data_IF_941505676947
#
_entry.id   IF_941505676947
#
_cell.length_a   1.000
_cell.length_b   1.000
_cell.length_c   1.000
_cell.angle_alpha   90.00
_cell.angle_beta   90.00
_cell.angle_gamma   90.00
#
_symmetry.space_group_name_H-M   'P 1'
#
loop_
_entity.id
_entity.type
_entity.pdbx_description
1 polymer ?
#
# COMPACT_ATOMS: atom_id res chain seq x y z
N UNK A 1 -11.63 14.80 15.80
CA UNK A 1 -11.31 13.47 16.10
C UNK A 1 -13.03 12.66 16.37
N UNK A 2 -12.79 11.37 15.63
CA UNK A 2 -13.88 10.46 15.62
C UNK A 2 -13.78 9.77 17.12
N UNK A 3 -14.57 9.77 18.38
CA UNK A 3 -14.29 9.30 19.57
C UNK A 3 -14.57 7.77 19.60
N UNK A 4 -14.52 6.91 17.95
CA UNK A 4 -14.59 5.88 18.05
C UNK A 4 -13.20 5.03 18.10
N UNK A 5 -12.86 3.73 19.11
CA UNK A 5 -12.24 3.25 19.25
C UNK A 5 -12.30 1.83 18.75
N UNK A 6 -13.24 1.36 18.40
CA UNK A 6 -13.39 0.25 17.31
C UNK A 6 -14.58 0.50 16.97
N UNK A 7 -14.76 -0.66 15.67
CA UNK A 7 -15.59 -0.23 14.65
C UNK A 7 -16.99 -0.43 15.14
N UNK A 8 -17.17 -1.63 16.34
CA UNK A 8 -18.72 -1.47 16.98
C UNK A 8 -18.88 -0.13 17.53
N UNK A 9 -18.49 0.47 17.68
CA UNK A 9 -18.15 1.90 18.56
C UNK A 9 -19.11 2.91 17.33
N UNK A 10 -18.75 2.54 15.99
CA UNK A 10 -19.57 3.26 15.00
C UNK A 10 -21.21 3.23 14.85
N UNK A 11 -21.48 4.81 14.99
CA UNK A 11 -23.14 4.87 14.91
C UNK A 11 -23.70 4.41 13.14
N UNK A 12 -23.21 4.28 12.36
CA UNK A 12 -23.31 3.60 11.26
C UNK A 12 -22.17 3.09 10.48
N UNK A 13 -21.99 1.88 9.72
CA UNK A 13 -20.97 1.37 8.45
C UNK A 13 -22.00 1.61 7.69
N UNK A 14 -21.02 1.64 6.11
CA UNK A 14 -20.96 1.52 5.00
C UNK A 14 -20.22 0.31 4.53
N UNK A 15 -20.62 -0.53 3.72
CA UNK A 15 -19.69 -1.73 3.56
C UNK A 15 -19.49 -1.84 2.13
N UNK A 16 -18.84 -1.17 1.13
CA UNK A 16 -17.93 -1.69 0.04
C UNK A 16 -17.48 -2.92 -0.37
N UNK A 17 -17.55 -3.56 -1.27
CA UNK A 17 -17.20 -5.07 -1.50
C UNK A 17 -16.80 -4.53 -2.95
N UNK A 18 -15.81 -5.13 -3.56
CA UNK A 18 -15.41 -5.59 -4.82
C UNK A 18 -15.85 -7.03 -4.78
N UNK A 19 -17.25 -7.51 -6.06
CA UNK A 19 -17.90 -8.19 -5.75
C UNK A 19 -16.81 -9.28 -7.50
N UNK A 20 -15.98 -8.47 -7.90
CA UNK A 20 -15.09 -9.07 -9.12
C UNK A 20 -13.65 -9.41 -8.32
N UNK A 21 -13.72 -9.25 -7.66
CA UNK A 21 -12.33 -9.84 -6.62
C UNK A 21 -12.41 -11.70 -6.47
N UNK A 22 -11.30 -12.48 -6.15
CA UNK A 22 -10.99 -13.27 -6.14
C UNK A 22 -12.42 -14.29 -4.66
N UNK A 23 -12.26 -13.11 -3.96
CA UNK A 23 -13.18 -13.55 -2.67
C UNK A 23 -14.63 -12.73 -2.83
N UNK A 24 -14.52 -12.17 -3.66
CA UNK A 24 -16.16 -11.34 -3.58
C UNK A 24 -17.27 -11.87 -3.55
N UNK A 25 -17.65 -13.08 -4.08
CA UNK A 25 -18.46 -13.91 -4.16
C UNK A 25 -19.05 -14.18 -2.37
N UNK A 26 -18.39 -14.16 -1.96
CA UNK A 26 -18.48 -14.54 -0.32
C UNK A 26 -18.65 -13.04 0.57
N UNK A 27 -18.99 -12.04 -0.25
CA UNK A 27 -19.47 -10.32 0.52
C UNK A 27 -20.62 -11.14 1.70
N UNK A 28 -21.67 -11.43 1.07
CA UNK A 28 -23.17 -11.64 2.10
C UNK A 28 -22.55 -12.38 3.63
N UNK A 29 -21.77 -13.81 3.45
CA UNK A 29 -20.83 -14.18 4.33
C UNK A 29 -20.19 -13.30 5.49
N UNK A 30 -19.00 -12.42 4.97
CA UNK A 30 -18.46 -11.17 5.57
C UNK A 30 -19.40 -10.17 6.49
N UNK A 31 -20.73 -9.55 5.15
CA UNK A 31 -21.28 -8.71 5.79
C UNK A 31 -22.23 -9.52 7.89
N UNK A 32 -22.57 -10.84 6.90
CA UNK A 32 -23.35 -11.48 8.12
C UNK A 32 -22.49 -11.79 9.42
N UNK A 33 -20.90 -12.26 9.47
CA UNK A 33 -20.10 -12.07 10.19
C UNK A 33 -19.89 -10.84 11.06
N UNK A 34 -19.78 -10.02 10.22
CA UNK A 34 -19.68 -8.68 10.72
C UNK A 34 -21.03 -8.10 11.35
N UNK A 35 -22.26 -8.25 11.02
CA UNK A 35 -23.27 -7.77 11.65
C UNK A 35 -23.57 -9.06 13.35
N UNK A 36 -23.15 -10.17 13.25
CA UNK A 36 -23.02 -11.21 14.25
C UNK A 36 -22.16 -10.62 15.44
N UNK A 37 -20.98 -10.19 14.91
CA UNK A 37 -19.66 -9.04 16.23
C UNK A 37 -20.40 -7.80 16.38
N UNK A 38 -21.64 -7.65 16.14
CA UNK A 38 -21.80 -6.34 16.22
C UNK A 38 -21.35 -4.94 15.84
N UNK A 39 -21.15 -5.06 14.32
CA UNK A 39 -20.81 -3.88 13.66
C UNK A 39 -22.07 -3.05 13.14
N UNK A 40 -22.53 -2.15 13.08
CA UNK A 40 -23.81 -1.35 12.87
C UNK A 40 -23.95 -1.15 11.49
N UNK A 41 -23.87 -2.15 10.57
CA UNK A 41 -24.08 -1.62 9.39
C UNK A 41 -25.31 -1.25 8.62
N UNK A 42 -25.01 -0.09 8.11
CA UNK A 42 -26.81 0.11 7.24
C UNK A 42 -26.78 0.45 6.20
N UNK A 43 -25.67 -0.03 5.34
CA UNK A 43 -25.86 0.04 3.74
C UNK A 43 -24.38 -1.23 3.35
N UNK A 44 -24.84 -1.66 2.13
CA UNK A 44 -24.14 -2.58 1.37
C UNK A 44 -24.06 -2.34 0.01
N UNK A 45 -22.91 -2.31 -0.28
CA UNK A 45 -22.73 -1.65 -1.37
C UNK A 45 -21.94 -2.72 -2.67
N UNK A 46 -22.41 -4.17 -3.05
CA UNK A 46 -21.04 -4.39 -4.24
C UNK A 46 -20.96 -3.60 -5.53
N UNK A 47 -19.90 -3.55 -5.85
CA UNK A 47 -19.28 -3.13 -6.91
C UNK A 47 -18.33 -3.98 -7.92
N UNK A 48 -18.27 -3.27 -9.20
CA UNK A 48 -17.95 -4.69 -10.50
C UNK A 48 -17.10 -3.80 -10.76
N UNK A 49 -16.54 -2.90 -11.22
CA UNK A 49 -15.41 -2.22 -11.74
C UNK A 49 -15.20 -1.05 -10.93
N UNK A 50 -13.80 -0.22 -11.19
CA UNK A 50 -13.32 1.24 -10.78
C UNK A 50 -14.24 1.95 -10.93
N UNK A 51 -15.21 2.32 -11.68
CA UNK A 51 -15.70 3.65 -12.28
C UNK A 51 -17.17 3.21 -10.96
N UNK A 52 -17.64 2.33 -10.96
CA UNK A 52 -18.71 1.82 -9.47
C UNK A 52 -18.01 2.10 -8.11
N UNK A 53 -16.79 1.77 -7.47
CA UNK A 53 -15.84 2.32 -6.65
C UNK A 53 -15.68 3.42 -6.34
N UNK A 54 -15.55 4.47 -7.78
CA UNK A 54 -15.26 5.89 -7.67
C UNK A 54 -16.68 6.26 -7.11
N UNK A 55 -17.70 6.23 -7.96
CA UNK A 55 -19.12 6.36 -7.70
C UNK A 55 -19.74 6.30 -6.52
N UNK A 56 -19.42 4.57 -6.26
CA UNK A 56 -20.05 4.45 -4.77
C UNK A 56 -19.16 4.76 -3.64
N UNK A 57 -18.28 5.08 -3.59
CA UNK A 57 -17.49 6.15 -2.17
C UNK A 57 -18.01 7.35 -2.35
N UNK A 58 -17.98 7.97 -3.38
CA UNK A 58 -18.28 9.27 -3.35
C UNK A 58 -19.89 9.52 -2.67
N UNK A 59 -20.76 8.53 -2.92
CA UNK A 59 -22.15 8.33 -1.77
C UNK A 59 -21.90 8.16 -1.05
N UNK A 60 -21.47 7.12 -0.37
CA UNK A 60 -20.82 6.46 0.69
C UNK A 60 -20.28 7.62 1.97
N UNK A 61 -19.71 8.44 1.29
CA UNK A 61 -18.40 9.69 2.28
C UNK A 61 -19.53 10.49 2.29
N UNK A 62 -20.62 11.11 1.05
CA UNK A 62 -21.54 11.95 1.36
C UNK A 62 -22.23 12.07 2.49
N UNK A 63 -23.08 10.56 3.02
CA UNK A 63 -24.02 10.20 3.56
C UNK A 63 -23.10 9.95 4.75
N UNK A 64 -21.93 10.15 5.45
CA UNK A 64 -21.18 10.74 6.38
C UNK A 64 -21.05 9.52 7.66
N UNK A 65 -21.05 8.12 6.90
CA UNK A 65 -20.86 7.31 7.75
C UNK A 65 -19.61 7.18 8.50
N UNK A 66 -19.29 6.92 10.05
CA UNK A 66 -18.42 7.31 10.96
C UNK A 66 -17.18 6.22 10.36
N UNK A 67 -17.97 4.47 9.44
CA UNK A 67 -17.03 3.89 9.10
C UNK A 67 -17.43 3.29 7.89
N UNK A 68 -16.13 3.45 7.24
CA UNK A 68 -16.73 2.67 5.79
C UNK A 68 -15.96 1.36 5.53
N UNK A 69 -16.49 0.40 5.82
CA UNK A 69 -15.68 -1.03 5.09
C UNK A 69 -15.75 -1.44 4.00
N UNK A 70 -14.32 -1.62 3.45
CA UNK A 70 -13.56 -1.72 2.00
C UNK A 70 -13.46 -3.17 1.94
N UNK A 71 -14.12 -4.20 1.13
CA UNK A 71 -13.82 -5.69 0.67
C UNK A 71 -13.66 -5.47 -0.12
N UNK A 72 -11.79 -6.19 -0.62
CA UNK A 72 -11.17 -6.05 -1.84
C UNK A 72 -9.32 -6.49 -2.54
N UNK A 73 -9.11 -6.39 -2.91
CA UNK A 73 -7.43 -6.18 -3.30
C UNK A 73 -7.13 -5.13 -2.78
N UNK A 74 -5.66 -5.02 -3.10
CA UNK A 74 -4.78 -3.43 -2.85
C UNK A 74 -5.22 -2.19 -3.86
N UNK A 75 -5.38 -2.63 -4.78
CA UNK A 75 -6.08 -1.61 -5.48
C UNK A 75 -7.21 -0.76 -5.15
N UNK A 76 -8.32 -1.61 -5.12
CA UNK A 76 -9.58 -1.23 -4.41
C UNK A 76 -9.29 -1.03 -2.62
N UNK A 77 -8.30 -1.22 -2.04
CA UNK A 77 -8.60 -0.67 -0.68
C UNK A 77 -7.60 0.97 -0.73
N UNK A 78 -6.50 0.54 -1.81
CA UNK A 78 -5.52 1.98 -2.38
C UNK A 78 -5.95 3.12 -2.45
N UNK A 79 -7.43 2.77 -3.26
CA UNK A 79 -8.06 3.60 -4.01
C UNK A 79 -9.09 4.40 -2.54
N UNK A 80 -9.92 3.50 -1.61
CA UNK A 80 -10.77 3.72 -0.82
C UNK A 80 -9.59 4.70 0.13
N UNK A 81 -8.64 4.53 0.80
CA UNK A 81 -7.77 5.23 1.72
C UNK A 81 -7.10 6.32 1.11
N UNK A 82 -7.04 6.98 -0.20
CA UNK A 82 -7.12 7.89 -0.75
C UNK A 82 -7.90 8.60 -0.87
N UNK A 83 -9.21 7.91 -0.81
CA UNK A 83 -10.88 8.90 -0.57
C UNK A 83 -10.98 9.05 1.06
N UNK A 84 -10.83 8.42 1.73
CA UNK A 84 -11.02 8.51 3.47
C UNK A 84 -9.83 9.97 3.57
N UNK A 85 -8.72 9.66 3.44
CA UNK A 85 -7.48 10.76 3.67
C UNK A 85 -8.10 12.13 3.85
N UNK A 86 -7.85 12.51 5.16
CA UNK A 86 -8.05 13.64 5.19
C UNK A 86 -9.49 13.74 5.70
N UNK A 87 -10.06 13.14 5.99
CA UNK A 87 -12.03 12.71 6.64
C UNK A 87 -11.80 12.27 7.99
N UNK A 88 -12.84 12.21 8.35
CA UNK A 88 -12.75 11.72 10.25
C UNK A 88 -13.78 10.40 10.07
N UNK A 89 -14.06 9.43 8.76
CA UNK A 89 -14.32 8.34 8.27
C UNK A 89 -13.06 7.37 8.54
N UNK A 90 -13.68 6.57 9.52
CA UNK A 90 -12.87 5.43 9.09
C UNK A 90 -12.38 4.33 8.43
N UNK A 91 -11.86 3.93 8.32
CA UNK A 91 -11.69 2.73 7.09
C UNK A 91 -11.63 1.28 7.29
N UNK A 92 -12.52 0.35 7.37
CA UNK A 92 -12.10 -1.14 7.52
C UNK A 92 -11.87 -1.58 6.20
N UNK A 93 -10.62 -2.32 6.57
CA UNK A 93 -10.27 -3.42 5.77
C UNK A 93 -10.92 -5.11 5.56
N UNK A 94 -11.22 -5.46 5.05
CA UNK A 94 -11.64 -6.97 4.52
C UNK A 94 -10.54 -7.03 3.25
N UNK A 95 -9.61 -8.18 3.44
CA UNK A 95 -8.38 -8.92 2.56
C UNK A 95 -9.08 -9.89 1.46
N UNK A 96 -9.43 -9.30 0.53
CA UNK A 96 -10.28 -10.25 -0.81
C UNK A 96 -9.54 -10.40 -1.81
N UNK A 97 -8.06 -9.98 -2.16
CA UNK A 97 -7.47 -9.92 -2.74
C UNK A 97 -6.69 -11.08 -2.78
N UNK A 98 -5.42 -10.98 -3.99
CA UNK A 98 -4.51 -11.80 -3.65
C UNK A 98 -2.76 -11.89 -3.58
N UNK A 99 -2.66 -10.55 -3.13
CA UNK A 99 -1.33 -9.59 -2.31
C UNK A 99 -1.97 -9.43 -1.00
N UNK A 100 -2.87 -8.57 -0.82
CA UNK A 100 -3.45 -8.06 0.13
C UNK A 100 -2.35 -7.44 1.58
N UNK A 101 -1.23 -6.36 0.96
CA UNK A 101 0.06 -6.04 1.10
C UNK A 101 -0.27 -5.12 1.90
N UNK A 102 -2.02 -4.02 1.83
CA UNK A 102 -1.92 -3.32 3.07
C UNK A 102 -2.44 -3.50 4.52
N UNK A 103 -3.05 -5.16 4.07
CA UNK A 103 -4.19 -5.44 5.23
C UNK A 103 -2.88 -6.56 6.24
N UNK A 104 -2.03 -6.54 5.23
CA UNK A 104 -0.51 -7.59 5.36
C UNK A 104 -0.05 -6.55 6.61
N UNK A 105 0.62 -5.01 6.51
CA UNK A 105 0.92 -4.54 6.84
C UNK A 105 0.27 -3.96 8.45
N UNK A 106 -1.50 -3.84 8.10
CA UNK A 106 -2.05 -3.75 9.22
C UNK A 106 -1.76 -4.92 10.33
N UNK A 107 -1.17 -6.14 10.00
CA UNK A 107 -1.62 -7.56 10.93
C UNK A 107 -3.36 -7.95 10.67
N UNK A 108 -3.53 -7.39 9.47
CA UNK A 108 -5.34 -8.34 9.17
C UNK A 108 -4.92 -9.54 8.80
N UNK A 109 -5.88 -10.23 9.17
CA UNK A 109 -5.73 -11.76 9.53
C UNK A 109 -6.43 -11.83 7.90
N UNK A 110 -5.78 -12.60 6.95
CA UNK A 110 -6.32 -13.39 5.57
C UNK A 110 -7.00 -14.00 5.59
N UNK A 111 -7.61 -14.69 6.51
CA UNK A 111 -8.57 -15.39 7.00
C UNK A 111 -10.05 -14.69 7.08
N UNK A 112 -11.18 -14.76 5.66
CA UNK A 112 -12.25 -13.60 6.39
C UNK A 112 -13.23 -13.93 7.70
N UNK A 113 -13.31 -14.82 8.26
CA UNK A 113 -14.16 -14.68 9.34
C UNK A 113 -13.19 -14.18 10.41
N UNK A 114 -11.89 -14.37 10.72
CA UNK A 114 -11.41 -13.75 11.76
C UNK A 114 -10.56 -11.88 10.89
N UNK A 115 -10.59 -12.11 10.17
CA UNK A 115 -10.75 -10.41 9.57
C UNK A 115 -11.88 -9.89 10.22
N UNK A 116 -13.21 -10.23 9.84
CA UNK A 116 -14.44 -9.85 9.81
C UNK A 116 -14.56 -9.79 12.06
N UNK A 117 -13.63 -10.58 12.71
CA UNK A 117 -13.91 -10.44 14.20
C UNK A 117 -12.59 -9.48 14.56
N UNK A 118 -11.47 -9.61 13.77
CA UNK A 118 -10.12 -8.67 13.97
C UNK A 118 -11.69 -6.82 14.24
N UNK A 119 -11.52 -6.86 12.73
CA UNK A 119 -12.26 -5.33 12.57
C UNK A 119 -13.53 -5.33 13.40
N UNK A 120 -14.01 -6.10 13.84
CA UNK A 120 -15.52 -5.61 15.03
C UNK A 120 -14.68 -5.28 16.52
N UNK A 121 -13.88 -6.14 16.79
CA UNK A 121 -13.00 -5.64 18.29
C UNK A 121 -11.82 -5.16 17.84
N UNK A 122 -11.57 -4.80 16.84
CA UNK A 122 -9.77 -4.03 16.71
C UNK A 122 -10.28 -2.33 17.34
N UNK A 123 -9.08 -1.89 17.49
CA UNK A 123 -8.56 -0.41 17.66
C UNK A 123 -8.41 0.42 16.43
N UNK A 124 -8.93 1.94 16.96
CA UNK A 124 -9.08 2.60 15.75
C UNK A 124 -6.90 2.96 15.57
N UNK A 125 -6.44 3.18 14.44
CA UNK A 125 -5.15 3.79 14.78
C UNK A 125 -4.96 4.55 13.46
N UNK A 126 -4.00 5.82 13.63
CA UNK A 126 -3.99 6.54 12.39
C UNK A 126 -2.68 6.49 11.55
N UNK A 127 -2.33 6.09 9.93
CA UNK A 127 -1.66 5.71 9.60
C UNK A 127 -1.32 6.52 8.11
N UNK A 128 0.07 6.78 7.69
CA UNK A 128 0.53 7.63 7.33
C UNK A 128 0.10 7.39 5.32
N UNK A 129 0.14 8.35 4.56
CA UNK A 129 -0.53 7.82 3.15
C UNK A 129 0.66 8.45 2.69
N UNK A 130 1.55 7.71 1.31
CA UNK A 130 2.58 8.48 0.23
C UNK A 130 1.30 9.43 -0.53
N UNK A 131 2.28 10.11 -1.21
CA UNK A 131 1.56 11.15 -2.24
C UNK A 131 3.13 11.07 -3.76
N UNK A 132 2.27 10.93 -4.60
CA UNK A 132 3.10 11.19 -5.91
C UNK A 132 2.65 11.97 -6.56
N UNK A 133 3.38 13.28 -6.98
CA UNK A 133 2.37 14.61 -7.51
C UNK A 133 1.01 14.79 -7.11
N UNK A 134 0.73 14.80 -5.84
CA UNK A 134 -0.11 14.49 -5.46
C UNK A 134 -1.23 13.12 -5.11
N UNK A 135 -1.02 12.67 -5.99
CA UNK A 135 -1.91 11.00 -6.28
C UNK A 135 -1.28 10.19 -5.03
N UNK A 136 -2.47 9.36 -4.56
CA UNK A 136 -2.22 8.71 -2.67
C UNK A 136 -1.39 7.19 -3.36
N UNK A 137 -0.67 6.77 -2.88
CA UNK A 137 -0.52 5.09 -2.63
C UNK A 137 0.23 5.02 -1.06
N UNK A 138 -0.42 3.62 -0.82
CA UNK A 138 -0.44 2.64 0.55
C UNK A 138 0.31 2.49 0.52
N UNK A 139 1.60 1.52 -0.46
CA UNK A 139 2.42 0.27 0.04
C UNK A 139 3.74 1.61 -0.77
N UNK A 140 3.66 0.94 -1.88
CA UNK A 140 5.16 1.53 -2.73
C UNK A 140 4.38 2.16 -4.05
N UNK A 141 5.86 3.12 -4.42
CA UNK A 141 5.60 3.85 -5.57
C UNK A 141 7.22 3.37 -6.13
N UNK A 142 6.94 3.04 -7.56
CA UNK A 142 8.11 2.68 -7.79
C UNK A 142 8.49 2.67 -9.72
N UNK A 143 9.78 2.75 -10.19
CA UNK A 143 10.31 3.12 -11.45
C UNK A 143 11.29 1.72 -11.68
N UNK A 144 11.18 1.71 -13.50
CA UNK A 144 12.02 0.31 -13.83
C UNK A 144 11.69 -0.62 -13.85
N UNK A 145 12.24 -1.57 -13.04
CA UNK A 145 11.68 -3.18 -13.44
C UNK A 145 10.62 -3.59 -12.93
N UNK A 146 10.37 -2.90 -11.81
CA UNK A 146 8.78 -3.31 -11.59
C UNK A 146 7.77 -2.65 -12.40
N UNK A 147 7.90 -1.94 -13.11
CA UNK A 147 6.99 -0.99 -13.96
C UNK A 147 6.68 -2.20 -15.16
N UNK A 148 8.50 -2.50 -15.76
CA UNK A 148 8.17 -3.54 -16.68
C UNK A 148 7.55 -5.13 -16.58
N UNK A 149 7.44 -5.03 -15.38
CA UNK A 149 7.06 -6.70 -14.86
C UNK A 149 5.43 -6.16 -14.84
N UNK A 150 4.88 -5.31 -14.47
CA UNK A 150 3.15 -4.93 -14.25
C UNK A 150 2.94 -4.95 -15.54
N UNK A 151 3.46 -4.28 -16.57
CA UNK A 151 3.21 -4.46 -17.79
C UNK A 151 3.11 -5.49 -18.77
N UNK A 152 4.19 -6.51 -18.53
CA UNK A 152 4.45 -7.74 -18.83
C UNK A 152 3.34 -8.36 -17.98
N UNK A 153 2.45 -8.92 -16.99
CA UNK A 153 1.26 -9.10 -16.60
C UNK A 153 0.20 -9.06 -17.00
N UNK A 154 0.16 -9.38 -18.21
CA UNK A 154 -1.54 -9.01 -19.02
C UNK A 154 -2.56 -9.83 -18.21
N UNK A 155 -3.62 -9.80 -17.97
CA UNK A 155 -4.79 -10.37 -17.26
C UNK A 155 -5.07 -11.78 -18.15
N UNK A 156 -4.37 -11.95 -19.15
CA UNK A 156 -4.45 -13.21 -19.92
C UNK A 156 -3.51 -14.18 -19.05
N UNK A 157 -2.19 -14.01 -18.82
CA UNK A 157 -1.20 -14.69 -18.59
C UNK A 157 -1.38 -14.75 -17.09
N UNK A 158 -2.02 -14.20 -16.46
CA UNK A 158 -2.39 -14.30 -14.87
C UNK A 158 -3.74 -15.25 -14.78
N UNK A 159 -4.31 -15.37 -15.73
CA UNK A 159 -5.34 -16.68 -15.78
C UNK A 159 -4.84 -17.79 -16.12
N UNK A 160 -4.02 -17.91 -17.31
CA UNK A 160 -3.51 -19.62 -17.93
C UNK A 160 -2.47 -19.82 -17.24
N UNK A 161 -1.70 -19.24 -16.47
CA UNK A 161 -0.29 -19.43 -15.61
C UNK A 161 -0.29 -19.63 -14.66
N UNK A 162 -1.32 -18.91 -13.61
CA UNK A 162 -1.20 -18.28 -12.48
C UNK A 162 -0.16 -17.60 -11.47
N UNK A 163 0.36 -18.75 -10.55
CA UNK A 163 1.49 -18.20 -9.89
C UNK A 163 2.87 -17.80 -10.49
N UNK A 164 3.13 -18.58 -11.52
CA UNK A 164 4.22 -18.58 -12.51
C UNK A 164 3.80 -17.47 -13.83
N UNK A 165 3.17 -17.08 -13.41
CA UNK A 165 3.31 -15.57 -14.73
C UNK A 165 3.75 -14.23 -14.30
N UNK A 166 4.14 -14.48 -12.58
CA UNK A 166 5.01 -13.44 -11.91
C UNK A 166 6.60 -13.81 -12.26
N UNK A 167 7.00 -15.23 -12.25
CA UNK A 167 8.74 -15.25 -12.24
C UNK A 167 8.78 -15.42 -13.64
N UNK A 168 7.79 -15.21 -14.87
CA UNK A 168 8.14 -15.22 -16.41
C UNK A 168 7.99 -13.68 -16.62
N UNK A 169 7.53 -13.05 -16.28
CA UNK A 169 6.91 -11.61 -16.39
C UNK A 169 8.48 -10.82 -16.20
N UNK A 170 8.80 -11.18 -14.73
CA UNK A 170 9.80 -10.86 -14.17
C UNK A 170 11.05 -10.87 -14.77
N UNK A 171 11.64 -12.19 -14.85
CA UNK A 171 12.70 -12.66 -16.00
C UNK A 171 12.47 -12.16 -17.46
N UNK A 172 11.67 -11.98 -17.88
CA UNK A 172 11.16 -11.55 -18.64
C UNK A 172 11.45 -9.67 -19.56
N UNK A 173 10.79 -9.04 -18.05
CA UNK A 173 11.31 -7.75 -17.51
C UNK A 173 12.39 -7.54 -17.58
N UNK A 174 12.95 -8.31 -17.03
CA UNK A 174 14.99 -8.47 -16.41
C UNK A 174 16.07 -8.44 -18.08
N UNK A 175 15.47 -9.13 -18.82
CA UNK A 175 16.43 -9.52 -20.04
C UNK A 175 16.02 -8.59 -20.86
N UNK A 176 14.99 -7.77 -21.00
CA UNK A 176 14.90 -6.57 -21.69
C UNK A 176 14.87 -5.45 -21.47
N UNK A 177 15.47 -4.97 -19.40
CA UNK A 177 15.40 -4.02 -19.26
C UNK A 177 16.89 -3.56 -19.45
N UNK A 178 16.94 -1.90 -19.80
CA UNK A 178 17.78 -1.05 -19.80
C UNK A 178 18.07 -0.29 -18.71
N UNK A 179 19.18 -0.04 -18.21
CA UNK A 179 19.73 0.91 -17.13
C UNK A 179 19.25 2.03 -17.14
N UNK A 180 18.99 2.61 -16.48
CA UNK A 180 18.78 4.32 -16.50
C UNK A 180 19.73 5.19 -15.19
N UNK A 181 19.81 6.34 -15.23
CA UNK A 181 20.10 7.59 -14.27
C UNK A 181 18.91 7.87 -13.28
N UNK A 182 18.86 8.00 -12.12
CA UNK A 182 18.43 9.11 -11.66
C UNK A 182 19.21 9.87 -10.35
N UNK A 183 18.55 10.82 -10.67
CA UNK A 183 18.71 12.24 -9.50
C UNK A 183 17.54 12.20 -8.19
N UNK A 184 17.82 12.32 -7.02
CA UNK A 184 17.53 12.09 -6.21
C UNK A 184 17.42 13.56 -5.53
N UNK A 185 16.25 14.14 -5.36
CA UNK A 185 16.42 16.06 -4.67
C UNK A 185 15.68 15.58 -3.39
N UNK A 186 16.23 16.13 -1.98
CA UNK A 186 15.45 15.90 -0.73
C UNK A 186 15.11 17.23 -0.61
N UNK A 187 14.02 17.91 -0.74
CA UNK A 187 13.55 19.49 -0.33
C UNK A 187 13.60 19.80 1.16
N UNK A 188 13.58 18.60 2.04
CA UNK A 188 13.66 19.58 3.64
C UNK A 188 14.83 19.29 3.68
N UNK A 189 15.94 19.02 3.30
CA UNK A 189 17.46 19.32 3.38
C UNK A 189 17.85 18.32 4.08
N UNK A 190 17.42 16.66 4.85
CA UNK A 190 17.96 16.08 5.29
C UNK A 190 18.58 15.11 4.92
N UNK A 191 18.79 15.18 3.40
CA UNK A 191 19.65 14.76 2.84
C UNK A 191 20.49 15.64 1.53
N UNK A 192 21.63 15.21 1.02
CA UNK A 192 22.31 15.89 -0.17
C UNK A 192 21.82 15.41 -1.27
N UNK A 193 21.34 15.61 -2.44
CA UNK A 193 21.20 15.43 -3.73
C UNK A 193 21.85 14.13 -3.91
N UNK A 194 21.61 13.04 -4.44
CA UNK A 194 21.96 11.62 -4.79
C UNK A 194 22.26 11.82 -6.48
N UNK A 195 23.11 11.37 -7.31
CA UNK A 195 23.05 11.02 -8.64
C UNK A 195 23.40 9.45 -8.80
N UNK A 196 22.65 8.64 -9.02
CA UNK A 196 22.79 7.25 -9.13
C UNK A 196 23.29 7.05 -10.98
N UNK A 197 23.48 6.12 -10.89
CA UNK A 197 23.92 5.37 -12.40
C UNK A 197 23.51 4.08 -12.62
N UNK A 198 23.33 3.48 -14.02
CA UNK A 198 23.12 1.89 -13.97
C UNK A 198 22.17 1.59 -13.07
N UNK A 199 20.57 2.17 -13.24
CA UNK A 199 19.85 1.61 -12.05
C UNK A 199 18.93 0.72 -12.76
N UNK A 200 18.74 -0.45 -11.76
CA UNK A 200 17.48 -1.06 -12.29
C UNK A 200 15.95 -0.95 -11.96
N UNK A 201 16.25 -0.27 -10.47
CA UNK A 201 15.13 0.33 -9.82
C UNK A 201 14.99 0.87 -8.93
N UNK A 202 14.13 2.49 -8.89
CA UNK A 202 14.18 3.16 -7.97
C UNK A 202 12.31 2.95 -7.18
N UNK A 203 12.46 2.78 -6.18
CA UNK A 203 11.13 2.75 -5.40
C UNK A 203 11.22 3.76 -4.17
N UNK A 204 9.78 3.88 -3.99
CA UNK A 204 9.63 4.85 -2.57
C UNK A 204 8.66 4.44 -1.69
N UNK A 205 8.71 3.43 -0.90
CA UNK A 205 7.77 2.77 0.36
C UNK A 205 7.17 3.55 1.38
N UNK A 206 6.21 3.66 1.31
CA UNK A 206 5.27 4.17 2.46
C UNK A 206 5.01 3.02 3.47
N UNK A 207 4.23 1.88 2.83
CA UNK A 207 3.75 0.82 4.02
C UNK A 207 4.97 -0.19 4.35
N UNK A 208 4.91 -1.55 4.63
CA UNK A 208 6.07 -2.25 5.46
C UNK A 208 5.96 -3.30 4.37
N UNK A 209 4.97 -3.76 3.06
CA UNK A 209 4.79 -5.10 2.73
C UNK A 209 4.51 -4.43 1.42
N UNK A 210 5.26 -5.54 0.19
CA UNK A 210 4.63 -5.04 -1.15
C UNK A 210 4.68 -6.03 -1.97
N UNK A 211 4.01 -6.35 -3.00
CA UNK A 211 4.26 -7.03 -4.32
C UNK A 211 4.43 -8.81 -4.31
N UNK A 212 2.98 -8.86 -2.88
CA UNK A 212 2.81 -10.26 -2.14
C UNK A 212 3.65 -10.40 -1.02
N UNK A 213 4.14 -9.69 0.01
CA UNK A 213 4.67 -10.07 0.60
C UNK A 213 6.38 -9.91 1.15
N UNK A 214 6.32 -9.16 0.31
CA UNK A 214 8.15 -8.37 0.31
C UNK A 214 7.67 -7.45 1.30
N UNK A 215 9.04 -7.14 1.55
CA UNK A 215 9.28 -5.98 2.83
C UNK A 215 9.95 -5.02 2.24
N UNK A 216 9.51 -3.59 2.37
CA UNK A 216 10.26 -2.69 1.97
C UNK A 216 11.79 -2.51 3.06
N UNK A 217 11.29 -2.02 4.10
CA UNK A 217 13.13 -2.18 4.74
C UNK A 217 12.85 -3.09 6.38
N UNK A 218 13.42 -3.78 7.06
CA UNK A 218 13.08 -4.27 7.85
C UNK A 218 12.31 -3.41 9.55
N UNK A 219 12.57 -1.91 8.91
CA UNK A 219 12.26 -0.92 10.18
C UNK A 219 10.93 -0.15 9.80
N UNK A 220 10.68 -0.30 8.12
CA UNK A 220 9.52 0.32 8.12
C UNK A 220 8.23 0.45 8.40
N UNK A 221 7.61 1.48 9.05
CA UNK A 221 6.28 1.30 9.47
C UNK A 221 5.20 2.09 8.64
N UNK A 222 4.22 2.29 9.12
CA UNK A 222 3.20 2.70 8.22
C UNK A 222 2.52 3.78 8.93
N UNK A 223 3.15 4.48 10.08
CA UNK A 223 3.01 5.42 11.08
C UNK A 223 4.03 5.83 11.05
N UNK A 224 5.19 5.70 10.89
CA UNK A 224 6.70 6.45 10.96
C UNK A 224 7.48 7.77 10.27
N UNK A 225 6.29 8.15 10.10
CA UNK A 225 6.35 9.31 9.14
C UNK A 225 7.38 9.61 8.16
N UNK A 226 8.18 8.72 7.60
CA UNK A 226 8.82 8.29 6.69
C UNK A 226 8.47 7.93 5.46
N UNK A 227 9.10 8.17 4.44
CA UNK A 227 9.44 7.10 3.01
C UNK A 227 10.47 6.33 2.95
N UNK A 228 10.55 5.06 2.60
CA UNK A 228 12.24 4.43 3.07
C UNK A 228 12.00 4.62 1.18
N UNK A 229 13.20 4.70 0.53
CA UNK A 229 13.41 5.13 -0.58
C UNK A 229 15.10 4.32 -0.83
N UNK A 230 14.84 3.32 -1.80
CA UNK A 230 15.72 2.79 -2.38
C UNK A 230 15.78 2.43 -4.11
N UNK A 231 17.12 2.28 -4.40
CA UNK A 231 17.78 2.14 -5.56
C UNK A 231 18.10 1.16 -5.64
N UNK A 232 17.95 -0.09 -6.70
CA UNK A 232 18.86 -0.84 -6.55
C UNK A 232 19.33 -1.41 -8.30
N UNK A 233 21.13 -1.17 -7.96
CA UNK A 233 21.93 -0.83 -9.25
C UNK A 233 22.15 -2.18 -9.69
N UNK A 234 21.98 -2.02 -11.21
CA UNK A 234 22.32 -3.00 -12.34
C UNK A 234 23.14 -3.64 -12.10
N UNK A 235 23.41 -5.30 -12.60
CA UNK A 235 24.94 -6.02 -12.05
C UNK A 235 24.69 -7.63 -12.53
N UNK A 236 24.98 -8.10 -12.09
CA UNK A 236 24.93 -9.77 -12.37
C UNK A 236 23.77 -10.46 -11.94
N UNK A 237 23.28 -11.28 -12.86
CA UNK A 237 21.95 -11.70 -12.55
C UNK A 237 21.86 -12.53 -10.95
N UNK A 238 23.37 -13.34 -10.62
CA UNK A 238 23.02 -13.70 -9.04
C UNK A 238 22.89 -13.18 -7.97
N UNK A 239 23.61 -11.71 -8.08
CA UNK A 239 23.55 -10.29 -7.06
C UNK A 239 21.88 -9.95 -6.88
N UNK A 240 21.41 -10.02 -8.46
CA UNK A 240 19.56 -9.75 -8.13
C UNK A 240 18.80 -10.48 -7.78
N UNK A 241 19.34 -12.07 -8.04
CA UNK A 241 19.04 -13.17 -7.51
C UNK A 241 19.00 -13.33 -5.82
N UNK A 242 20.31 -12.74 -5.28
CA UNK A 242 20.31 -12.13 -3.74
C UNK A 242 19.39 -11.22 -3.03
N UNK A 243 19.47 -10.42 -4.04
CA UNK A 243 18.20 -8.99 -3.50
C UNK A 243 17.30 -9.56 -3.60
N UNK A 244 16.76 -10.43 -4.29
CA UNK A 244 15.19 -11.05 -4.36
C UNK A 244 15.16 -11.93 -3.17
N UNK A 245 15.91 -12.60 -2.66
CA UNK A 245 15.48 -13.47 -1.53
C UNK A 245 15.87 -13.21 -0.48
N UNK A 246 16.47 -11.88 -0.25
CA UNK A 246 16.34 -10.83 0.75
C UNK A 246 15.12 -10.01 1.15
N UNK A 247 14.44 -9.66 0.03
CA UNK A 247 12.86 -8.98 -0.30
C UNK A 247 12.07 -9.59 0.62
N UNK A 248 12.03 -10.58 1.45
CA UNK A 248 11.46 -11.48 1.99
C UNK A 248 11.28 -10.59 3.42
N UNK A 249 12.21 -10.04 4.03
CA UNK A 249 12.34 -9.76 5.36
C UNK A 249 12.91 -8.12 5.06
N UNK A 250 13.19 -7.75 4.18
CA UNK A 250 14.14 -6.43 4.17
C UNK A 250 15.02 -6.22 4.35
N UNK A 251 15.86 -7.20 4.86
CA UNK A 251 17.59 -7.16 4.34
C UNK A 251 17.83 -7.05 3.03
N UNK A 252 17.65 -6.83 2.00
CA UNK A 252 18.24 -6.46 1.16
C UNK A 252 18.81 -4.89 0.93
N UNK A 253 18.09 -3.75 1.59
CA UNK A 253 19.09 -3.15 2.45
C UNK A 253 19.86 -2.65 2.06
N UNK A 254 21.01 -3.86 2.55
CA UNK A 254 22.27 -3.84 3.42
C UNK A 254 22.95 -4.09 2.46
N UNK A 255 22.29 -4.99 1.42
CA UNK A 255 23.16 -5.19 -0.22
C UNK A 255 24.04 -4.40 -0.47
N UNK A 256 25.34 -4.78 -0.72
CA UNK A 256 25.94 -3.30 -1.77
C UNK A 256 25.85 -2.77 -2.85
N UNK A 257 25.09 -3.31 -4.03
CA UNK A 257 23.70 -3.08 -4.79
C UNK A 257 23.01 -2.13 -4.60
N UNK A 258 22.23 -2.17 -3.38
CA UNK A 258 21.46 -1.12 -3.41
C UNK A 258 21.82 0.29 -1.94
N UNK A 259 20.81 1.11 -2.71
CA UNK A 259 21.07 2.57 -2.02
C UNK A 259 19.45 2.55 -1.52
N UNK A 260 19.87 2.95 0.02
CA UNK A 260 18.62 3.04 0.80
C UNK A 260 19.06 3.98 1.88
N UNK A 261 17.89 4.87 1.81
CA UNK A 261 17.40 6.75 3.20
C UNK A 261 16.66 6.56 3.12
N UNK A 262 15.95 7.03 4.22
CA UNK A 262 14.74 7.73 4.67
C UNK A 262 14.62 9.20 4.65
N UNK A 263 13.35 9.32 4.11
CA UNK A 263 12.91 11.16 4.24
C UNK A 263 11.52 11.64 4.39
N UNK A 264 10.89 12.74 4.36
CA UNK A 264 9.70 13.09 4.39
C UNK A 264 9.50 13.10 2.90
N UNK A 265 10.41 13.76 1.81
CA UNK A 265 9.87 14.26 0.86
C UNK A 265 11.22 14.08 -0.17
N UNK A 266 10.68 13.19 -1.30
CA UNK A 266 11.80 13.43 -2.48
C UNK A 266 11.45 13.56 -3.15
N UNK A 267 12.16 14.33 -4.80
CA UNK A 267 12.05 14.44 -6.04
C UNK A 267 12.82 13.53 -6.34
N UNK A 268 12.25 12.81 -7.21
CA UNK A 268 13.06 11.81 -8.34
C UNK A 268 12.95 11.94 -10.07
N UNK A 269 14.02 12.22 -9.90
CA UNK A 269 14.85 12.95 -11.73
C UNK A 269 15.13 11.50 -12.54
N UNK A 270 14.35 10.86 -13.76
CA UNK A 270 15.28 10.32 -14.29
C UNK A 270 15.42 10.40 -15.39
N UNK A 271 16.65 10.11 -16.37
CA UNK A 271 16.66 10.18 -17.73
C UNK A 271 17.16 8.52 -18.21
N UNK A 272 16.23 8.15 -19.05
CA UNK A 272 15.24 8.79 -19.67
C UNK A 272 13.81 9.34 -18.78
N UNK A 273 13.21 9.99 -18.85
CA UNK A 273 11.87 9.73 -18.27
C UNK A 273 11.34 8.45 -18.27
N UNK A 274 10.91 8.23 -17.22
CA UNK A 274 9.96 6.90 -16.52
C UNK A 274 8.61 6.70 -15.88
N UNK A 275 8.10 6.29 -16.65
CA UNK A 275 6.54 5.40 -16.02
C UNK A 275 6.60 5.13 -14.50
N UNK A 276 6.04 5.87 -13.47
CA UNK A 276 5.90 5.85 -12.16
C UNK A 276 4.48 4.68 -11.82
N UNK A 277 4.71 3.36 -11.18
CA UNK A 277 3.52 2.60 -10.55
C UNK A 277 3.62 3.19 -9.19
N UNK A 278 2.09 3.17 -9.10
CA UNK A 278 1.63 3.69 -7.82
C UNK A 278 1.04 2.42 -7.24
N UNK A 279 0.94 1.06 -5.68
CA UNK A 279 0.10 0.00 -6.22
C UNK A 279 -0.16 -1.00 -6.92
N UNK A 280 1.06 -0.85 -7.97
CA UNK A 280 0.61 -1.48 -9.25
C UNK A 280 -0.44 -1.28 -9.97
N UNK A 281 -0.52 0.22 -10.21
CA UNK A 281 -0.99 0.70 -11.69
C UNK A 281 -0.35 1.91 -12.09
N UNK A 282 -0.08 2.17 -12.93
CA UNK A 282 0.72 3.39 -13.97
C UNK A 282 0.25 4.57 -13.95
N UNK A 283 0.70 5.56 -12.79
CA UNK A 283 0.03 6.75 -12.38
C UNK A 283 0.86 8.55 -12.77
N UNK A 284 2.06 7.97 -12.69
CA UNK A 284 3.06 8.87 -12.75
C UNK A 284 4.05 9.06 -13.98
N UNK A 285 4.72 9.95 -14.32
CA UNK A 285 6.01 9.98 -15.09
C UNK A 285 6.88 10.31 -14.65
N UNK A 286 8.28 10.13 -14.41
CA UNK A 286 9.38 11.05 -13.71
C UNK A 286 9.51 12.67 -15.05
N UNK A 287 10.00 13.56 -13.92
CA UNK A 287 10.03 13.82 -12.50
C UNK A 287 8.72 14.04 -12.05
N UNK A 288 9.21 13.42 -10.53
CA UNK A 288 7.74 12.74 -9.68
C UNK A 288 8.51 13.30 -8.16
N UNK A 289 7.80 14.06 -7.17
CA UNK A 289 7.27 14.42 -6.02
C UNK A 289 7.20 13.54 -5.54
N UNK A 290 7.62 13.09 -4.14
CA UNK A 290 7.51 12.16 -3.31
C UNK A 290 6.95 12.76 -2.13
N UNK A 291 5.52 12.82 -1.37
CA UNK A 291 6.02 13.41 0.22
C UNK A 291 4.84 12.57 1.37
N UNK A 292 5.21 12.60 2.38
CA UNK A 292 4.30 11.85 2.95
C UNK A 292 3.24 12.61 3.48
N UNK A 293 2.13 12.40 3.86
CA UNK A 293 0.77 12.67 4.37
C UNK A 293 1.08 12.04 5.80
N UNK A 294 1.12 12.63 7.06
CA UNK A 294 0.80 12.12 8.26
C UNK A 294 -0.25 11.93 9.00
N UNK A 295 -0.41 10.85 9.60
CA UNK A 295 -2.12 10.42 9.72
C UNK A 295 -3.20 10.93 8.89
N UNK A 296 -3.12 10.43 7.71
CA UNK A 296 -3.95 10.45 6.69
C UNK A 296 -5.61 9.77 6.96
N UNK A 297 -5.07 8.66 7.24
CA UNK A 297 -5.95 7.66 7.31
C UNK A 297 -6.62 6.92 8.60
N UNK A 298 -7.52 7.33 9.42
CA UNK A 298 -7.70 6.29 10.41
C UNK A 298 -8.61 5.12 10.16
N UNK A 299 -7.65 3.85 10.43
CA UNK A 299 -7.82 2.73 10.20
C UNK A 299 -8.08 1.88 11.28
N UNK A 300 -9.36 0.79 10.86
CA UNK A 300 -9.15 -0.27 11.72
C UNK A 300 -8.58 -1.25 12.50
N UNK A 301 -7.62 -1.66 12.94
CA UNK A 301 -6.42 -3.03 13.32
C UNK A 301 -6.96 -3.81 14.09
N UNK A 302 -6.47 -4.76 14.31
CA UNK A 302 -6.29 -5.91 15.59
C UNK A 302 -5.88 -5.33 16.66
N UNK A 303 -6.56 -5.88 17.36
CA UNK A 303 -6.12 -5.53 19.17
C UNK A 303 -4.99 -5.54 19.25
N UNK A 304 -4.63 -7.03 19.03
CA UNK A 304 -2.63 -6.99 18.75
C UNK A 304 -2.05 -6.52 18.13
N UNK A 305 -2.22 -5.67 17.07
CA UNK A 305 -1.55 -5.06 15.94
C UNK A 305 -0.11 -3.99 16.61
N UNK A 306 0.83 -4.50 16.31
CA UNK A 306 1.74 -3.26 16.55
C UNK A 306 2.27 -2.69 15.34
N UNK A 307 1.64 -2.29 14.49
CA UNK A 307 1.67 -2.01 13.05
C UNK A 307 1.39 -0.60 12.98
N UNK A 308 0.76 0.09 14.21
CA UNK A 308 0.66 1.13 13.90
C UNK A 308 1.04 2.22 15.30
N UNK A 309 1.81 2.32 15.87
CA UNK A 309 2.15 2.86 17.33
C UNK A 309 2.45 3.72 17.82
N UNK A 310 3.73 4.34 16.52
CA UNK A 310 4.37 6.27 16.79
C UNK A 310 3.08 7.11 17.09
N UNK A 311 2.03 6.74 16.69
CA UNK A 311 1.01 7.95 17.14
C UNK A 311 -0.02 7.37 18.32
N UNK A 312 0.51 6.67 18.71
CA UNK A 312 -0.54 6.32 20.19
C UNK A 312 -0.38 7.63 21.19
N UNK A 313 -1.58 7.52 22.33
CA UNK A 313 -0.89 8.28 23.27
C UNK A 313 0.56 8.38 24.13
N UNK A 314 1.04 9.16 23.85
CA UNK A 314 2.59 9.28 24.53
C UNK A 314 3.62 9.38 23.21
N UNK A 315 3.11 9.93 22.08
CA UNK A 315 4.12 10.07 20.92
C UNK A 315 4.31 11.50 20.69
N UNK A 316 4.18 12.15 21.70
CA UNK A 316 4.37 13.71 22.31
C UNK A 316 5.92 13.74 22.63
N UNK A 317 6.40 12.35 23.03
CA UNK A 317 7.81 12.36 23.70
C UNK A 317 8.77 11.27 22.44
N UNK A 318 8.51 11.31 21.83
CA UNK A 318 9.16 10.75 20.62
C UNK A 318 10.63 11.62 20.28
N UNK A 319 11.42 11.65 20.28
CA UNK A 319 12.37 12.66 20.15
C UNK A 319 12.19 12.82 18.68
N UNK A 320 12.68 14.04 17.89
CA UNK A 320 12.82 14.60 16.23
C UNK A 320 13.93 13.76 15.85
N UNK A 321 13.60 13.72 14.65
CA UNK A 321 14.23 12.97 13.38
C UNK A 321 15.23 13.81 13.20
#
# INVERSE_FOLDING_TARGET
MANMKAARDARSAAVVINAGSRRGAAHELAVDAMRKAGVPISSVHPVHSGADLAGTLDRVLADGHDLVVVGGGDGTVSYAAGRVAGTNTVLGVLPLGTANDFARTLEIPGNLSQACAALADGKVVDVDLGRANGEPFLNVASVGLSVAVTEALSPRLKRYIGPLAYSIATLSAYARHKSFRARLEFPEGDHEPMELEDLLQVAVGNGRHYGGGNTVSPTAGIDDHTLDIYAIVAGPLREHVSIARLLKDGSFIKHDRVHHVTSRAVRLVTDPALPVNLDGEIAAVTPTDFTIQRNAVHVVVPQGSTSALFDGPGAENWPPL
#
